data_IF_395128893309
#
_entry.id   IF_395128893309
#
_cell.length_a   1.000
_cell.length_b   1.000
_cell.length_c   1.000
_cell.angle_alpha   90.00
_cell.angle_beta   90.00
_cell.angle_gamma   90.00
#
_symmetry.space_group_name_H-M   'P 1'
#
loop_
_entity.id
_entity.type
_entity.pdbx_description
1 polymer ?
#
# COMPACT_ATOMS: atom_id res chain seq x y z
N UNK A 1 10.85 13.86 13.50
CA UNK A 1 10.06 12.96 12.22
C UNK A 1 9.78 13.67 11.34
N UNK A 2 10.24 12.99 9.87
CA UNK A 2 9.63 13.27 8.82
C UNK A 2 8.28 12.41 8.31
N UNK A 3 7.74 12.88 7.79
CA UNK A 3 5.99 12.67 7.44
C UNK A 3 5.85 12.80 5.89
N UNK A 4 5.62 11.86 4.90
CA UNK A 4 5.29 12.39 4.17
C UNK A 4 3.87 12.16 3.62
N UNK A 5 2.68 12.52 3.75
CA UNK A 5 1.67 12.16 3.53
C UNK A 5 1.19 12.24 2.08
N UNK A 6 0.09 11.82 1.62
CA UNK A 6 -0.22 11.31 0.37
C UNK A 6 -1.81 12.18 0.35
N UNK A 7 -1.95 13.39 1.55
CA UNK A 7 -3.54 13.63 1.13
C UNK A 7 -3.46 14.76 1.66
N UNK A 8 -2.36 15.52 0.48
CA UNK A 8 -2.01 16.69 0.95
C UNK A 8 -3.58 17.89 -0.01
N UNK A 9 -4.27 17.31 -1.11
CA UNK A 9 -5.46 18.03 -1.29
C UNK A 9 -6.74 17.08 -1.63
N UNK A 10 -7.88 17.82 -1.63
CA UNK A 10 -8.85 17.00 -1.91
C UNK A 10 -9.19 17.14 -3.08
N UNK A 11 -10.00 16.08 -3.32
CA UNK A 11 -10.30 15.07 -4.74
C UNK A 11 -10.01 14.13 -5.36
N UNK A 12 -10.82 13.81 -6.47
CA UNK A 12 -10.26 12.67 -6.96
C UNK A 12 -8.86 12.26 -7.60
N UNK A 13 -7.99 10.94 -7.04
CA UNK A 13 -6.65 11.14 -7.37
C UNK A 13 -6.66 9.37 -7.65
N UNK A 14 -5.55 9.36 -8.87
CA UNK A 14 -5.53 7.55 -9.11
C UNK A 14 -4.47 7.43 -8.51
N UNK A 15 -4.44 6.50 -8.19
CA UNK A 15 -3.52 5.42 -7.29
C UNK A 15 -3.52 3.89 -7.76
N UNK A 16 -3.07 2.59 -7.14
CA UNK A 16 -2.68 1.84 -7.54
C UNK A 16 -2.17 1.11 -6.67
N UNK A 17 -3.36 -0.18 -6.48
CA UNK A 17 -3.52 -0.98 -5.64
C UNK A 17 -1.86 -1.70 -5.21
N UNK A 18 -1.74 -2.51 -3.49
CA UNK A 18 -1.13 -3.45 -3.90
C UNK A 18 -1.37 -4.64 -4.14
N UNK A 19 -0.77 -5.68 -3.69
CA UNK A 19 -1.22 -7.14 -4.02
C UNK A 19 -2.30 -7.42 -3.48
N UNK A 20 -3.61 -7.92 -4.06
CA UNK A 20 -5.02 -7.87 -3.89
C UNK A 20 -5.54 -9.33 -4.37
N UNK A 21 -6.51 -10.19 -4.03
CA UNK A 21 -7.15 -11.08 -4.51
C UNK A 21 -8.42 -10.56 -4.71
N UNK A 22 -8.75 -10.45 -6.23
CA UNK A 22 -9.66 -10.43 -7.06
C UNK A 22 -10.57 -11.87 -6.63
N UNK A 23 -11.96 -11.52 -5.80
CA UNK A 23 -12.49 -12.32 -5.05
C UNK A 23 -13.39 -13.59 -6.11
N UNK A 24 -13.83 -12.21 -7.55
CA UNK A 24 -14.57 -12.62 -8.43
C UNK A 24 -14.05 -13.56 -10.02
N UNK A 25 -12.82 -13.23 -9.70
CA UNK A 25 -11.70 -13.92 -10.70
C UNK A 25 -11.07 -15.18 -9.70
N UNK A 26 -11.28 -15.07 -8.74
CA UNK A 26 -10.93 -16.26 -7.85
C UNK A 26 -11.75 -17.51 -7.62
N UNK A 27 -11.35 -18.25 -7.87
CA UNK A 27 -12.44 -19.74 -7.88
C UNK A 27 -11.97 -20.32 -6.38
N UNK A 28 -11.21 -20.00 -5.44
CA UNK A 28 -11.14 -21.33 -4.23
C UNK A 28 -10.49 -22.61 -4.26
N UNK A 29 -9.69 -22.49 -5.04
CA UNK A 29 -8.87 -23.83 -5.43
C UNK A 29 -8.48 -24.62 -4.38
N UNK A 30 -8.29 -25.71 -4.28
CA UNK A 30 -8.19 -27.05 -2.88
C UNK A 30 -6.77 -26.46 -2.72
N UNK A 31 -6.06 -26.53 -3.81
CA UNK A 31 -3.99 -26.26 -3.91
C UNK A 31 -4.43 -25.12 -4.22
N UNK A 32 -3.81 -24.06 -4.00
CA UNK A 32 -3.23 -22.54 -4.30
C UNK A 32 -2.20 -22.35 -4.13
N UNK A 33 -1.11 -22.55 -5.10
CA UNK A 33 0.21 -21.91 -5.25
C UNK A 33 0.85 -20.38 -4.90
N UNK A 34 -0.33 -19.86 -4.95
CA UNK A 34 -0.18 -18.03 -4.15
C UNK A 34 -0.25 -18.38 -2.97
N UNK A 35 -0.73 -19.21 -2.23
CA UNK A 35 -0.83 -19.73 -0.82
C UNK A 35 0.85 -20.41 -0.27
N UNK A 36 0.87 -21.22 -0.88
CA UNK A 36 2.08 -22.54 -1.16
C UNK A 36 3.48 -21.75 -1.27
N UNK A 37 3.53 -20.91 -2.20
CA UNK A 37 4.87 -20.63 -2.90
C UNK A 37 5.18 -18.77 -2.30
N UNK A 38 4.38 -18.34 -1.31
CA UNK A 38 4.54 -17.34 -0.51
C UNK A 38 5.83 -17.17 0.24
N UNK A 39 7.27 -16.64 0.18
CA UNK A 39 8.20 -16.53 1.06
C UNK A 39 7.63 -15.74 2.37
N UNK A 40 6.67 -15.07 2.53
CA UNK A 40 6.29 -15.16 3.68
C UNK A 40 5.25 -15.08 4.50
N UNK A 41 4.45 -16.28 3.85
CA UNK A 41 3.43 -16.77 4.00
C UNK A 41 2.45 -15.59 4.86
N UNK A 42 2.26 -14.79 3.60
CA UNK A 42 1.79 -13.38 3.99
C UNK A 42 -0.06 -13.94 2.71
N UNK A 43 0.11 -14.70 2.14
CA UNK A 43 -0.99 -15.17 1.15
C UNK A 43 -2.03 -16.46 2.63
N UNK A 44 -3.08 -15.82 2.88
CA UNK A 44 -3.53 -17.27 3.95
C UNK A 44 -5.06 -17.20 3.73
N UNK A 45 -5.33 -18.38 3.76
CA UNK A 45 -6.84 -18.94 3.41
C UNK A 45 -8.12 -18.50 4.73
N UNK A 46 -8.94 -17.65 4.01
CA UNK A 46 -9.96 -17.31 5.19
C UNK A 46 -11.41 -17.47 4.12
N UNK A 47 -12.20 -18.09 4.78
CA UNK A 47 -13.76 -18.29 4.08
C UNK A 47 -13.37 -19.04 3.07
N UNK A 48 -12.48 -20.35 2.60
CA UNK A 48 -12.68 -20.64 0.98
C UNK A 48 -11.04 -20.30 0.48
N UNK A 49 -10.83 -18.98 0.35
CA UNK A 49 -10.48 -17.93 -0.47
C UNK A 49 -9.30 -17.50 0.23
N UNK A 50 -7.67 -17.35 -0.74
CA UNK A 50 -6.67 -16.48 -0.30
C UNK A 50 -7.14 -14.73 0.18
N UNK A 51 -7.02 -14.62 1.07
CA UNK A 51 -6.04 -12.95 1.19
C UNK A 51 -4.91 -12.62 1.55
N UNK A 52 -4.29 -11.44 1.44
CA UNK A 52 -3.26 -11.13 1.30
C UNK A 52 -3.03 -10.48 3.13
N UNK A 53 -2.46 -10.55 3.53
CA UNK A 53 -1.79 -10.28 4.95
C UNK A 53 -0.86 -8.96 4.29
N UNK A 54 -1.21 -8.05 4.22
CA UNK A 54 -0.45 -6.69 3.98
C UNK A 54 0.65 -6.41 4.62
N UNK A 55 0.75 -6.65 6.02
CA UNK A 55 1.98 -6.21 6.82
C UNK A 55 2.97 -7.29 7.06
N UNK A 56 2.64 -8.60 6.54
CA UNK A 56 3.97 -9.36 6.12
C UNK A 56 4.47 -9.31 4.27
N UNK A 57 3.29 -9.10 3.71
CA UNK A 57 3.55 -8.65 2.04
C UNK A 57 4.57 -7.68 1.61
N UNK A 58 5.85 -8.71 1.37
CA UNK A 58 7.17 -7.51 0.71
C UNK A 58 6.80 -7.48 -0.34
N UNK A 59 6.10 -7.29 -1.52
CA UNK A 59 5.44 -7.19 -2.94
C UNK A 59 6.45 -8.32 -3.98
N UNK A 60 6.94 -9.42 -3.30
CA UNK A 60 7.83 -9.89 -4.29
C UNK A 60 7.10 -10.26 -5.70
N UNK A 61 5.84 -10.57 -5.45
CA UNK A 61 5.23 -10.67 -6.38
C UNK A 61 5.10 -12.26 -6.98
N UNK A 62 5.70 -12.84 -6.39
CA UNK A 62 5.43 -14.16 -7.03
C UNK A 62 4.12 -15.01 -7.04
N UNK A 63 3.30 -14.57 -6.28
CA UNK A 63 1.59 -14.74 -5.59
C UNK A 63 1.12 -14.56 -6.89
N UNK A 64 1.11 -13.24 -8.05
CA UNK A 64 0.76 -12.78 -9.22
C UNK A 64 1.44 -14.04 -10.29
N UNK A 65 2.43 -14.26 -10.44
CA UNK A 65 3.19 -14.84 -11.18
C UNK A 65 2.34 -16.50 -11.16
N UNK A 66 2.16 -17.05 -9.87
CA UNK A 66 1.87 -18.43 -9.60
C UNK A 66 0.09 -18.58 -9.55
N UNK A 67 -0.55 -17.63 -10.15
CA UNK A 67 -1.92 -17.96 -9.99
C UNK A 67 -2.19 -17.98 -11.77
N UNK A 68 -2.80 -19.26 -11.68
CA UNK A 68 -2.88 -19.31 -13.11
C UNK A 68 -4.63 -19.05 -13.26
N UNK A 69 -5.18 -18.46 -12.80
CA UNK A 69 -6.53 -17.86 -12.97
C UNK A 69 -6.38 -16.38 -12.80
N UNK A 70 -5.31 -15.61 -13.01
CA UNK A 70 -4.71 -14.50 -13.06
C UNK A 70 -5.80 -13.73 -11.66
N UNK A 71 -6.05 -14.05 -10.61
CA UNK A 71 -7.01 -13.78 -9.52
C UNK A 71 -6.37 -13.25 -8.48
N UNK A 72 -4.61 -13.30 -8.28
CA UNK A 72 -3.86 -12.50 -7.78
C UNK A 72 -3.60 -11.49 -8.52
N UNK A 73 -3.71 -9.89 -8.10
CA UNK A 73 -3.13 -9.14 -9.12
C UNK A 73 -2.57 -7.81 -8.27
N UNK A 74 -1.78 -7.14 -9.14
CA UNK A 74 -0.87 -6.00 -8.33
C UNK A 74 -0.51 -4.87 -9.42
N UNK A 75 -0.83 -3.74 -8.88
CA UNK A 75 -0.84 -2.69 -10.16
C UNK A 75 -1.98 -2.05 -10.42
N UNK A 76 -3.29 -2.47 -9.96
CA UNK A 76 -4.18 -2.08 -9.99
C UNK A 76 -4.82 -0.59 -9.91
N UNK A 77 -4.75 0.19 -11.29
CA UNK A 77 -5.40 1.51 -11.33
C UNK A 77 -6.77 1.90 -10.71
N UNK A 78 -6.82 2.60 -9.64
CA UNK A 78 -8.41 3.11 -9.19
C UNK A 78 -8.50 4.35 -9.32
N UNK A 79 -9.59 4.86 -9.05
CA UNK A 79 -9.85 6.34 -8.72
C UNK A 79 -10.55 6.38 -7.32
N UNK A 80 -9.64 6.84 -6.44
CA UNK A 80 -10.40 7.40 -4.76
C UNK A 80 -10.43 8.83 -4.74
N UNK A 81 -11.05 9.37 -3.67
CA UNK A 81 -11.55 11.04 -3.22
C UNK A 81 -10.49 11.11 -1.74
N UNK A 82 -9.76 11.89 -1.91
CA UNK A 82 -9.07 12.48 -0.73
C UNK A 82 -10.15 13.37 -0.25
N UNK A 83 -10.46 12.96 1.16
CA UNK A 83 -12.11 13.58 1.49
C UNK A 83 -11.23 14.96 2.44
N UNK A 84 -12.36 15.89 2.84
CA UNK A 84 -11.56 17.40 3.96
C UNK A 84 -11.35 16.78 5.09
N UNK A 85 -11.53 15.82 5.37
CA UNK A 85 -10.67 15.27 7.13
C UNK A 85 -9.57 15.06 6.78
N UNK A 86 -9.19 14.10 5.55
CA UNK A 86 -8.03 13.60 5.02
C UNK A 86 -6.79 14.71 5.24
N UNK A 87 -7.06 16.03 4.43
CA UNK A 87 -6.57 17.14 4.05
C UNK A 87 -6.14 17.94 5.49
N UNK A 88 -7.34 17.85 6.32
CA UNK A 88 -7.62 18.71 7.64
C UNK A 88 -6.44 18.02 8.62
N UNK A 89 -6.28 16.51 8.77
CA UNK A 89 -5.53 15.90 9.27
C UNK A 89 -3.93 15.72 9.10
N UNK A 90 -3.87 16.17 8.01
CA UNK A 90 -2.20 16.59 7.15
C UNK A 90 -2.10 17.67 7.38
N UNK A 91 -2.76 18.62 7.66
CA UNK A 91 -2.71 19.73 8.10
C UNK A 91 -2.35 19.79 10.03
N UNK A 92 -3.12 19.34 10.72
CA UNK A 92 -2.80 19.36 12.39
C UNK A 92 -1.40 18.80 12.07
N UNK A 93 -1.68 17.49 11.58
CA UNK A 93 0.01 16.71 11.65
C UNK A 93 1.07 18.11 11.26
N UNK A 94 0.84 18.81 10.95
CA UNK A 94 1.90 19.84 10.21
C UNK A 94 2.09 20.97 11.63
N UNK A 95 1.25 20.94 12.38
CA UNK A 95 1.25 21.90 13.29
C UNK A 95 1.70 21.09 15.24
N UNK A 96 2.21 19.67 15.02
CA UNK A 96 2.74 19.18 16.14
C UNK A 96 4.18 19.24 16.07
N UNK A 97 5.10 19.05 17.84
CA UNK A 97 5.95 19.73 17.75
C UNK A 97 6.92 18.35 17.34
N UNK A 98 7.90 18.90 16.44
CA UNK A 98 9.28 17.80 16.21
C UNK A 98 8.54 16.98 14.69
N UNK A 99 7.13 17.30 14.33
CA UNK A 99 6.95 16.83 13.07
C UNK A 99 7.50 17.62 11.82
N UNK A 100 8.10 17.02 10.59
CA UNK A 100 8.44 17.78 9.43
C UNK A 100 7.21 17.35 8.51
N UNK A 101 5.95 17.89 8.01
CA UNK A 101 5.10 17.35 7.03
C UNK A 101 5.84 17.88 5.55
N UNK A 102 6.49 16.61 4.58
CA UNK A 102 7.10 16.84 3.97
C UNK A 102 5.65 16.29 2.25
N UNK A 103 5.69 17.10 1.32
CA UNK A 103 5.04 17.03 -0.50
C UNK A 103 5.97 15.77 -0.82
N UNK A 104 7.03 15.53 -0.76
CA UNK A 104 7.60 14.57 -1.60
C UNK A 104 8.80 13.63 -0.59
N UNK A 105 8.76 12.34 -1.17
CA UNK A 105 10.12 11.69 -0.56
C UNK A 105 11.82 12.08 -0.72
N UNK A 106 11.57 12.66 -1.77
CA UNK A 106 12.91 12.98 -2.29
C UNK A 106 13.82 14.22 -1.58
N UNK A 107 12.17 15.27 -1.00
CA UNK A 107 12.91 15.89 0.01
C UNK A 107 13.79 15.83 1.49
N UNK A 108 13.26 14.14 2.01
CA UNK A 108 13.79 13.71 3.20
C UNK A 108 15.36 13.77 3.19
N UNK A 109 15.86 13.61 2.32
CA UNK A 109 17.65 13.27 2.45
C UNK A 109 18.22 14.97 1.95
N UNK A 110 17.53 16.52 1.80
CA UNK A 110 17.68 17.56 1.75
C UNK A 110 17.62 18.33 3.05
N UNK A 111 16.37 17.43 3.62
CA UNK A 111 15.73 18.10 5.25
C UNK A 111 16.51 17.80 6.01
N UNK A 112 16.49 16.52 5.94
CA UNK A 112 17.92 15.72 7.15
C UNK A 112 19.20 16.53 6.98
N UNK A 113 19.69 16.88 5.97
CA UNK A 113 21.07 17.25 6.04
C UNK A 113 21.06 18.60 6.71
N UNK A 114 20.17 19.29 6.12
CA UNK A 114 19.70 21.04 6.81
C UNK A 114 19.79 20.71 8.63
N UNK A 115 18.92 19.85 9.04
CA UNK A 115 18.82 19.79 10.09
C UNK A 115 19.95 19.19 11.37
N UNK A 116 20.49 18.53 10.42
CA UNK A 116 21.91 18.02 10.96
C UNK A 116 23.30 18.69 10.49
N UNK A 117 23.28 19.98 9.67
CA UNK A 117 24.15 20.54 9.61
C UNK A 117 24.98 20.49 8.74
N UNK A 118 25.13 19.00 8.13
CA UNK A 118 25.73 18.52 6.34
C UNK A 118 25.63 19.00 5.48
#
# INVERSE_FOLDING_TARGET
IYVVPTDHNEGEVETTLPVIVDRDACLGCTFCSPEERCPEKAVVRVEGKPIVQLLKCVGCLVCVDMCPHGAVVFGRRVRTSVRRVDVENVKRLSEMEGVHVLSHPQEIISRLRRDLGL
#
